data_IF_052375116218
#
_entry.id   IF_052375116218
#
_cell.length_a   1.000
_cell.length_b   1.000
_cell.length_c   1.000
_cell.angle_alpha   90.00
_cell.angle_beta   90.00
_cell.angle_gamma   90.00
#
_symmetry.space_group_name_H-M   'P 1'
#
loop_
_entity.id
_entity.type
_entity.pdbx_description
1 polymer ?
#
# COMPACT_ATOMS: atom_id res chain seq x y z
N UNK A 1 34.38 -38.33 28.95
CA UNK A 1 33.90 -37.29 28.64
C UNK A 1 32.45 -37.33 27.65
N UNK A 2 31.07 -36.83 28.85
CA UNK A 2 30.08 -35.87 28.73
C UNK A 2 29.88 -34.87 28.06
N UNK A 3 28.95 -35.05 27.58
CA UNK A 3 27.38 -34.38 28.06
C UNK A 3 26.94 -33.80 26.79
N UNK A 4 25.53 -34.26 27.55
CA UNK A 4 24.18 -33.64 26.68
C UNK A 4 23.88 -33.30 25.47
N UNK A 5 22.72 -34.69 24.92
CA UNK A 5 21.62 -33.70 24.36
C UNK A 5 20.84 -33.29 24.95
N UNK A 6 20.15 -32.14 24.12
CA UNK A 6 19.17 -31.32 24.26
C UNK A 6 17.92 -31.45 22.99
N UNK A 7 16.98 -32.34 24.15
CA UNK A 7 15.37 -32.39 23.00
C UNK A 7 14.96 -31.60 23.78
N UNK A 8 14.23 -30.85 22.47
CA UNK A 8 13.21 -29.81 22.53
C UNK A 8 11.86 -30.64 22.25
N UNK A 9 10.49 -30.76 23.38
CA UNK A 9 9.59 -31.10 23.31
C UNK A 9 8.53 -29.61 23.26
N UNK A 10 8.01 -30.02 22.04
CA UNK A 10 7.35 -28.98 21.67
C UNK A 10 5.34 -29.70 22.45
N UNK A 11 5.02 -29.08 22.88
CA UNK A 11 3.29 -29.11 24.02
C UNK A 11 3.18 -27.96 22.92
N UNK A 12 1.97 -28.58 22.35
CA UNK A 12 0.42 -28.18 21.88
C UNK A 12 -0.79 -28.39 22.45
N UNK A 13 -1.39 -27.50 23.05
CA UNK A 13 -2.55 -27.22 23.54
C UNK A 13 -3.68 -25.92 23.40
N UNK A 14 -4.71 -26.68 22.83
CA UNK A 14 -5.86 -25.89 22.05
C UNK A 14 -6.43 -24.66 22.19
N UNK A 15 -6.71 -23.33 21.63
CA UNK A 15 -7.34 -22.15 22.05
C UNK A 15 -9.21 -23.24 22.47
N UNK A 16 -9.54 -22.55 23.51
CA UNK A 16 -11.08 -22.76 23.63
C UNK A 16 -11.51 -21.82 22.76
N UNK A 17 -12.45 -22.20 22.14
CA UNK A 17 -13.46 -21.29 21.55
C UNK A 17 -14.67 -20.74 22.48
N UNK A 18 -15.17 -19.65 23.02
CA UNK A 18 -16.53 -19.24 23.60
C UNK A 18 -17.10 -17.65 22.79
N UNK A 19 -18.05 -18.21 21.72
CA UNK A 19 -18.80 -17.18 21.73
C UNK A 19 -19.71 -16.57 22.80
N UNK A 20 -20.14 -15.77 22.62
CA UNK A 20 -21.26 -14.73 23.21
C UNK A 20 -22.02 -13.49 22.30
N UNK A 21 -23.31 -13.98 22.21
CA UNK A 21 -24.21 -13.04 21.29
C UNK A 21 -24.84 -11.62 22.17
N UNK A 22 -24.91 -11.00 21.08
CA UNK A 22 -26.42 -10.16 21.09
C UNK A 22 -26.55 -8.87 22.15
N UNK A 23 -26.99 -7.49 21.19
CA UNK A 23 -28.03 -6.88 22.00
C UNK A 23 -27.96 -5.50 22.12
N UNK A 24 -27.44 -4.10 21.94
CA UNK A 24 -27.57 -3.60 22.39
C UNK A 24 -27.92 -1.84 21.66
N UNK A 25 -29.17 -1.79 21.38
CA UNK A 25 -30.10 -0.59 20.88
C UNK A 25 -29.50 0.72 21.56
N UNK A 26 -29.23 1.97 21.26
CA UNK A 26 -29.44 3.38 21.58
C UNK A 26 -29.70 4.32 20.12
N UNK A 27 -30.71 4.43 19.98
CA UNK A 27 -31.04 5.54 19.05
C UNK A 27 -30.64 6.99 19.68
N UNK A 28 -30.52 7.77 18.56
CA UNK A 28 -30.03 9.35 19.07
C UNK A 28 -30.83 10.20 18.09
N UNK A 29 -32.03 10.38 18.22
CA UNK A 29 -32.86 11.36 17.61
C UNK A 29 -32.61 12.88 17.55
N UNK A 30 -31.91 12.95 15.95
CA UNK A 30 -31.83 14.28 15.62
C UNK A 30 -33.21 14.76 14.81
N UNK A 31 -34.44 15.02 15.20
CA UNK A 31 -34.69 16.23 14.73
C UNK A 31 -34.76 17.38 14.18
N UNK A 32 -34.74 17.68 13.01
CA UNK A 32 -35.02 18.78 11.98
C UNK A 32 -35.73 18.66 11.04
N UNK A 33 -36.83 19.66 11.43
CA UNK A 33 -37.96 19.96 10.74
C UNK A 33 -38.19 20.52 9.37
N UNK A 34 -38.78 20.02 8.62
CA UNK A 34 -39.13 20.22 7.21
C UNK A 34 -40.15 21.78 7.23
N UNK A 35 -39.62 22.92 6.35
CA UNK A 35 -40.26 23.60 5.29
C UNK A 35 -39.27 24.12 4.45
N UNK A 36 -40.06 24.43 3.18
CA UNK A 36 -40.41 24.62 2.53
C UNK A 36 -40.34 23.95 1.05
N UNK A 37 -41.55 24.05 0.05
CA UNK A 37 -41.00 23.87 -1.46
C UNK A 37 -41.21 25.85 -1.64
N UNK A 38 -40.57 25.89 -2.98
CA UNK A 38 -40.75 27.09 -3.55
C UNK A 38 -40.19 27.14 -5.18
N UNK A 39 -40.67 27.32 -5.93
CA UNK A 39 -40.47 27.20 -7.71
C UNK A 39 -39.85 28.41 -8.08
N UNK A 40 -38.94 28.29 -9.12
CA UNK A 40 -38.65 28.63 -10.39
C UNK A 40 -38.16 29.92 -10.09
N UNK A 41 -36.82 30.06 -10.32
CA UNK A 41 -36.24 31.25 -11.53
C UNK A 41 -34.98 30.77 -12.00
N UNK A 42 -35.77 31.56 -13.67
CA UNK A 42 -34.65 31.63 -14.56
C UNK A 42 -33.20 32.53 -14.53
N UNK A 43 -32.10 32.17 -14.73
CA UNK A 43 -31.02 33.31 -14.28
C UNK A 43 -29.50 32.79 -14.79
N UNK A 44 -29.17 33.20 -15.87
CA UNK A 44 -28.26 33.16 -16.49
C UNK A 44 -27.27 33.60 -15.71
N UNK A 45 -26.58 33.24 -15.20
CA UNK A 45 -25.18 33.81 -13.99
C UNK A 45 -23.68 32.98 -14.05
N UNK A 46 -22.89 33.36 -15.61
CA UNK A 46 -21.39 33.10 -15.17
C UNK A 46 -21.08 33.21 -13.79
N UNK A 47 -20.25 32.47 -13.29
CA UNK A 47 -19.79 32.63 -11.96
C UNK A 47 -18.90 31.48 -11.73
N UNK A 48 -17.29 31.20 -12.31
CA UNK A 48 -16.57 30.52 -11.86
C UNK A 48 -16.92 29.08 -10.88
N UNK A 49 -16.86 28.13 -10.91
CA UNK A 49 -16.73 27.27 -10.46
C UNK A 49 -15.20 27.20 -10.84
N UNK A 50 -14.30 27.45 -9.81
CA UNK A 50 -13.00 27.61 -9.27
C UNK A 50 -12.94 27.63 -8.03
N UNK A 51 -13.78 26.40 -7.36
CA UNK A 51 -13.39 25.59 -6.17
C UNK A 51 -12.38 24.98 -6.81
N UNK A 52 -11.06 25.59 -6.66
CA UNK A 52 -10.02 24.06 -6.82
C UNK A 52 -10.20 23.17 -5.67
N UNK A 53 -10.07 22.36 -6.38
CA UNK A 53 -11.25 20.98 -5.39
C UNK A 53 -9.82 20.47 -4.82
N UNK A 54 -9.54 20.35 -3.50
CA UNK A 54 -8.47 20.25 -2.55
C UNK A 54 -7.69 18.96 -2.87
N UNK A 55 -6.38 18.98 -2.51
CA UNK A 55 -5.73 17.80 -2.16
C UNK A 55 -6.49 16.94 -1.37
N UNK A 56 -6.89 14.97 -1.62
CA UNK A 56 -5.69 14.67 -2.87
C UNK A 56 -6.41 14.63 -4.15
N UNK A 57 -5.62 15.03 -5.18
CA UNK A 57 -6.15 14.95 -6.79
C UNK A 57 -5.97 13.45 -7.25
N UNK A 58 -6.80 13.29 -7.52
CA UNK A 58 -7.09 11.74 -7.74
C UNK A 58 -7.26 11.02 -6.56
N UNK A 59 -8.36 10.86 -6.18
CA UNK A 59 -8.58 8.93 -5.88
C UNK A 59 -8.97 8.64 -6.63
N UNK A 60 -7.83 7.67 -7.46
CA UNK A 60 -8.42 6.81 -8.77
C UNK A 60 -9.40 5.51 -7.69
N UNK A 61 -10.45 6.07 -8.38
CA UNK A 61 -11.69 5.61 -7.80
C UNK A 61 -11.44 4.31 -7.49
N UNK A 62 -11.38 3.85 -8.54
CA UNK A 62 -10.61 2.36 -8.98
C UNK A 62 -9.42 2.42 -8.74
N UNK A 63 -8.25 1.81 -7.80
CA UNK A 63 -7.14 1.92 -7.65
C UNK A 63 -6.58 0.78 -9.03
N UNK A 64 -7.34 1.39 -10.33
CA UNK A 64 -7.17 0.52 -11.78
C UNK A 64 -5.07 0.65 -11.88
N UNK A 65 -4.58 -0.20 -12.08
CA UNK A 65 -3.12 -0.25 -11.94
C UNK A 65 -3.06 -0.25 -13.39
N UNK A 66 -3.93 -0.13 -14.44
CA UNK A 66 -4.06 0.67 -15.79
C UNK A 66 -3.88 1.85 -15.88
N UNK A 67 -3.85 2.74 -14.96
CA UNK A 67 -3.45 4.00 -14.94
C UNK A 67 -2.04 4.65 -14.56
N UNK A 68 -1.08 3.69 -14.25
CA UNK A 68 -0.03 3.51 -13.42
C UNK A 68 1.16 4.14 -14.43
N UNK A 69 1.75 5.30 -14.79
CA UNK A 69 2.58 5.39 -15.86
C UNK A 69 3.76 4.72 -15.41
N UNK A 70 4.03 3.81 -14.17
CA UNK A 70 5.22 3.81 -13.85
C UNK A 70 5.24 2.14 -13.87
N UNK A 71 6.28 1.04 -13.70
CA UNK A 71 6.12 -0.14 -13.20
C UNK A 71 7.36 -0.31 -12.37
N UNK A 72 7.82 -1.43 -11.50
CA UNK A 72 8.77 -1.79 -10.83
C UNK A 72 9.26 -2.89 -11.53
N UNK A 73 10.56 -2.61 -11.77
CA UNK A 73 11.63 -3.72 -12.11
C UNK A 73 12.51 -3.99 -11.27
N UNK A 74 12.47 -5.41 -10.82
CA UNK A 74 13.40 -6.29 -10.16
C UNK A 74 14.92 -5.67 -10.80
N UNK A 75 15.39 -5.71 -9.80
CA UNK A 75 17.06 -5.62 -10.23
C UNK A 75 17.99 -6.67 -9.19
N UNK A 76 18.04 -7.10 -8.08
CA UNK A 76 18.66 -7.43 -7.28
C UNK A 76 18.33 -8.39 -5.87
N UNK A 77 18.57 -9.81 -5.47
CA UNK A 77 18.72 -9.85 -4.17
C UNK A 77 19.60 -10.28 -3.55
N UNK A 78 20.44 -10.02 -2.63
CA UNK A 78 20.95 -9.95 -2.00
C UNK A 78 21.07 -11.01 -0.16
N UNK A 79 21.80 -11.67 0.03
CA UNK A 79 21.39 -12.14 1.26
C UNK A 79 22.95 -11.97 2.33
N UNK A 80 22.52 -11.50 3.17
CA UNK A 80 23.50 -11.43 4.41
C UNK A 80 23.24 -11.48 5.62
N UNK A 81 23.82 -13.03 6.21
CA UNK A 81 23.29 -13.38 7.23
C UNK A 81 21.40 -13.43 7.47
N UNK A 82 20.57 -13.58 8.73
CA UNK A 82 19.50 -13.54 8.44
C UNK A 82 18.67 -12.45 7.23
N UNK A 83 19.52 -11.46 6.49
CA UNK A 83 18.93 -10.40 5.96
C UNK A 83 18.90 -10.69 4.81
N UNK A 84 17.86 -10.19 3.82
CA UNK A 84 17.70 -10.53 2.96
C UNK A 84 17.03 -9.31 2.37
N UNK A 85 18.25 -8.48 1.05
CA UNK A 85 17.79 -6.93 0.15
C UNK A 85 17.45 -7.30 -0.96
N UNK A 86 15.86 -6.82 -1.21
CA UNK A 86 16.02 -7.07 -3.34
C UNK A 86 15.88 -5.38 -3.06
N UNK A 87 16.43 -5.72 -4.59
CA UNK A 87 16.09 -4.01 -4.63
C UNK A 87 15.84 -3.76 -6.01
N UNK A 88 14.87 -2.99 -6.01
CA UNK A 88 13.49 -2.68 -7.73
C UNK A 88 14.31 -1.70 -8.42
N UNK A 89 14.26 -0.75 -9.47
CA UNK A 89 14.15 0.17 -9.98
C UNK A 89 12.72 0.45 -10.66
N UNK A 90 12.39 1.12 -10.76
CA UNK A 90 11.49 2.43 -10.97
C UNK A 90 11.37 2.76 -12.60
N UNK A 91 10.42 2.06 -13.67
CA UNK A 91 10.61 2.07 -15.28
C UNK A 91 9.13 2.93 -15.58
N UNK A 92 9.79 3.82 -16.47
CA UNK A 92 8.73 4.78 -17.03
C UNK A 92 7.80 3.54 -18.22
N UNK A 93 6.62 3.67 -18.04
CA UNK A 93 5.63 3.00 -19.51
C UNK A 93 4.83 3.89 -20.05
N UNK A 94 4.57 4.61 -19.44
CA UNK A 94 3.48 5.80 -20.43
C UNK A 94 2.25 5.33 -19.77
N UNK A 95 1.17 7.04 -19.94
CA UNK A 95 -0.05 6.57 -19.66
C UNK A 95 -0.59 7.16 -20.26
N UNK A 96 -2.19 7.69 -20.63
CA UNK A 96 -3.16 7.95 -21.43
C UNK A 96 -3.07 9.54 -20.85
N UNK A 97 -2.15 10.51 -20.94
CA UNK A 97 -2.60 11.82 -20.65
C UNK A 97 -3.68 12.32 -20.93
N UNK A 98 -5.03 12.28 -21.43
CA UNK A 98 -6.16 12.94 -21.05
C UNK A 98 -6.75 12.49 -20.26
N UNK A 99 -6.07 11.40 -19.05
CA UNK A 99 -6.96 10.99 -17.58
C UNK A 99 -6.35 12.14 -16.66
N UNK A 100 -6.81 12.38 -15.92
CA UNK A 100 -6.00 13.02 -14.88
C UNK A 100 -5.98 12.24 -13.33
N UNK A 101 -5.73 11.01 -13.82
CA UNK A 101 -4.92 10.05 -12.95
C UNK A 101 -3.54 10.11 -13.05
N UNK A 102 -3.15 9.98 -14.56
CA UNK A 102 -2.48 10.20 -15.25
C UNK A 102 -1.06 11.15 -15.09
N UNK A 103 -1.75 12.52 -15.67
CA UNK A 103 -1.37 13.57 -15.09
C UNK A 103 -1.16 14.33 -14.01
N UNK A 104 -1.74 13.70 -12.85
CA UNK A 104 -1.52 13.88 -11.28
C UNK A 104 -0.11 12.64 -11.23
N UNK A 105 -0.26 11.12 -11.23
CA UNK A 105 1.01 10.70 -10.84
C UNK A 105 1.96 11.19 -11.89
N UNK A 106 2.27 12.08 -13.23
CA UNK A 106 3.28 12.72 -13.96
C UNK A 106 4.12 13.62 -13.00
N UNK A 107 2.67 14.55 -12.47
CA UNK A 107 3.16 15.66 -11.65
C UNK A 107 3.89 15.45 -10.59
N UNK A 108 3.30 14.58 -9.80
CA UNK A 108 3.56 13.99 -8.24
C UNK A 108 3.53 12.86 -8.15
N UNK A 109 4.69 12.34 -7.38
CA UNK A 109 4.36 10.69 -6.77
C UNK A 109 4.93 10.73 -5.24
N UNK A 110 3.98 10.54 -4.44
CA UNK A 110 4.12 10.65 -3.23
C UNK A 110 4.18 8.64 -2.80
N UNK A 111 3.22 8.24 -2.86
CA UNK A 111 2.83 6.87 -2.43
C UNK A 111 3.94 5.94 -3.35
N UNK A 112 4.72 4.91 -2.92
CA UNK A 112 4.88 3.43 -3.99
C UNK A 112 3.85 2.10 -2.80
N UNK A 113 3.70 1.41 -3.90
CA UNK A 113 2.91 0.07 -2.83
C UNK A 113 3.55 -0.95 -3.43
N UNK A 114 3.89 -2.14 -2.70
CA UNK A 114 3.96 -3.25 -3.34
C UNK A 114 3.46 -4.36 -2.89
N UNK A 115 2.59 -5.33 -3.54
CA UNK A 115 1.43 -6.26 -3.18
C UNK A 115 2.60 -7.38 -2.31
N UNK A 116 2.12 -7.88 -1.07
CA UNK A 116 2.78 -8.60 -0.03
C UNK A 116 2.33 -9.95 0.07
N UNK A 117 3.29 -10.88 0.61
CA UNK A 117 2.40 -11.75 1.53
C UNK A 117 2.35 -11.51 2.89
N UNK A 118 1.26 -12.15 3.64
CA UNK A 118 1.17 -12.04 5.27
C UNK A 118 2.08 -12.10 6.02
N UNK A 119 3.42 -12.56 5.42
CA UNK A 119 4.56 -12.84 6.30
C UNK A 119 5.15 -11.47 6.10
N UNK A 120 5.28 -10.41 5.12
CA UNK A 120 5.70 -8.96 5.11
C UNK A 120 4.96 -8.54 5.62
N UNK A 121 3.54 -8.35 6.31
CA UNK A 121 2.57 -7.47 7.32
C UNK A 121 2.96 -7.00 8.52
N UNK A 122 3.79 -8.23 9.15
CA UNK A 122 4.58 -8.01 10.37
C UNK A 122 5.79 -7.07 9.61
N UNK A 123 5.46 -5.47 10.45
CA UNK A 123 6.59 -4.53 10.58
C UNK A 123 7.84 -5.17 11.07
N UNK A 124 8.31 -5.75 11.81
CA UNK A 124 9.39 -6.01 12.69
C UNK A 124 10.13 -7.60 11.41
N UNK A 125 9.16 -7.85 10.21
CA UNK A 125 10.07 -8.94 9.37
C UNK A 125 10.85 -7.68 8.46
N UNK A 126 10.47 -6.92 8.35
CA UNK A 126 11.09 -5.65 7.53
C UNK A 126 12.11 -4.66 8.77
N UNK A 127 13.44 -4.67 8.02
CA UNK A 127 14.65 -4.43 8.93
C UNK A 127 14.79 -3.24 8.28
N UNK A 128 14.19 -2.53 7.11
CA UNK A 128 14.50 -1.17 6.22
C UNK A 128 14.11 -0.85 5.13
N UNK A 129 13.82 0.29 4.51
CA UNK A 129 13.65 0.79 2.56
C UNK A 129 14.55 1.73 2.57
N UNK A 130 15.84 1.86 1.75
CA UNK A 130 16.27 2.47 1.42
C UNK A 130 15.96 3.17 0.06
N UNK A 131 15.87 4.23 -0.34
CA UNK A 131 15.61 5.14 -1.97
C UNK A 131 16.82 5.69 -2.09
N UNK A 132 17.39 4.78 -3.21
CA UNK A 132 18.46 5.50 -4.09
C UNK A 132 19.84 5.35 -2.88
N UNK A 133 20.05 4.14 -2.64
CA UNK A 133 20.80 3.75 -1.24
C UNK A 133 21.00 4.61 0.12
N UNK A 134 19.67 5.63 0.17
CA UNK A 134 19.56 6.12 1.35
C UNK A 134 18.40 5.87 2.29
N UNK A 135 18.75 5.30 3.63
CA UNK A 135 17.84 4.97 4.36
C UNK A 135 16.51 6.13 4.11
N UNK A 136 15.11 5.05 4.12
CA UNK A 136 14.31 5.81 3.84
C UNK A 136 13.44 5.50 5.29
N UNK A 137 12.96 5.97 6.02
CA UNK A 137 12.24 5.71 7.65
C UNK A 137 10.62 5.77 7.23
N UNK A 138 10.03 6.34 5.50
CA UNK A 138 8.29 6.70 5.83
C UNK A 138 8.21 5.31 4.61
N UNK A 139 8.18 4.25 5.45
CA UNK A 139 7.45 3.24 5.07
C UNK A 139 6.42 2.62 6.42
N UNK A 140 5.37 1.45 5.87
CA UNK A 140 4.80 0.78 6.42
C UNK A 140 3.94 -0.47 5.99
N UNK A 141 4.31 -1.43 6.65
CA UNK A 141 3.10 -2.59 6.01
C UNK A 141 1.63 -2.21 6.21
N UNK A 142 0.55 -2.39 4.96
CA UNK A 142 -0.72 -2.44 5.57
C UNK A 142 -1.70 -3.23 5.05
N UNK A 143 -2.37 -3.71 6.21
CA UNK A 143 -3.03 -5.11 5.85
C UNK A 143 -4.60 -4.50 5.66
N UNK A 144 -5.19 -3.76 3.97
CA UNK A 144 -6.11 -4.15 3.68
C UNK A 144 -7.45 -5.39 3.82
N UNK A 145 -8.97 -4.96 3.57
CA UNK A 145 -10.10 -6.02 3.26
C UNK A 145 -9.54 -6.26 1.84
N UNK A 146 -9.85 -7.73 1.50
CA UNK A 146 -9.41 -8.06 0.22
C UNK A 146 -9.95 -9.25 0.05
N UNK A 147 -11.44 -8.97 -0.98
CA UNK A 147 -12.49 -10.38 -1.76
C UNK A 147 -12.89 -10.72 0.63
N UNK A 148 -12.70 -11.85 0.53
CA UNK A 148 -13.77 -12.41 2.22
C UNK A 148 -12.15 -12.54 2.90
N UNK A 149 -11.22 -12.09 2.88
CA UNK A 149 -10.14 -12.32 3.02
C UNK A 149 -8.91 -10.63 3.45
N UNK A 150 -7.74 -10.91 4.08
CA UNK A 150 -6.70 -9.58 4.43
C UNK A 150 -5.36 -9.76 2.89
N UNK A 151 -5.85 -8.42 2.51
CA UNK A 151 -4.55 -8.42 1.34
C UNK A 151 -3.46 -7.52 2.52
N UNK A 152 -2.02 -7.94 1.89
CA UNK A 152 -0.76 -7.11 2.33
C UNK A 152 -0.10 -6.16 1.77
N UNK A 153 -0.14 -5.05 1.88
CA UNK A 153 0.61 -3.97 1.07
C UNK A 153 2.09 -3.68 1.87
N UNK A 154 3.38 -3.19 0.89
CA UNK A 154 4.32 -2.94 1.73
C UNK A 154 3.71 -1.16 1.04
N UNK A 155 3.71 0.12 1.99
CA UNK A 155 3.40 1.26 1.44
C UNK A 155 4.76 1.89 1.94
N UNK A 156 5.86 2.58 0.82
CA UNK A 156 6.88 3.96 0.76
C UNK A 156 5.88 4.68 0.75
N UNK A 157 6.16 5.64 1.18
CA UNK A 157 5.34 7.20 1.65
C UNK A 157 6.73 8.35 1.17
N UNK A 158 5.87 9.84 1.32
CA UNK A 158 6.56 10.93 0.80
C UNK A 158 7.76 10.89 -0.32
N UNK A 159 7.56 10.06 -1.02
CA UNK A 159 8.23 9.92 -1.94
C UNK A 159 8.95 11.40 -2.86
N UNK A 160 8.03 12.05 -3.05
CA UNK A 160 7.99 13.65 -3.37
C UNK A 160 8.52 13.61 -5.06
N UNK A 161 8.14 12.46 -5.71
CA UNK A 161 8.62 12.39 -6.63
C UNK A 161 8.01 12.62 -8.41
N UNK A 162 8.53 13.47 -9.31
CA UNK A 162 7.68 13.45 -10.59
C UNK A 162 8.20 12.77 -11.70
N UNK A 163 7.81 12.90 -12.85
CA UNK A 163 8.03 11.74 -14.24
C UNK A 163 9.95 12.19 -14.54
N UNK A 164 10.06 13.80 -13.80
CA UNK A 164 11.91 13.86 -14.23
C UNK A 164 12.60 13.36 -13.28
N UNK A 165 12.25 12.86 -12.23
CA UNK A 165 12.62 12.19 -10.82
C UNK A 165 12.28 10.84 -10.41
N UNK A 166 11.29 10.54 -10.50
CA UNK A 166 10.84 8.79 -10.19
C UNK A 166 11.42 7.80 -11.27
N UNK A 167 11.55 7.76 -12.70
CA UNK A 167 11.93 7.10 -13.20
C UNK A 167 13.74 6.85 -13.04
N UNK A 168 13.73 5.22 -13.10
CA UNK A 168 15.50 5.10 -12.44
C UNK A 168 15.84 5.16 -11.01
N UNK A 169 14.62 5.58 -10.06
CA UNK A 169 14.68 5.65 -8.64
C UNK A 169 15.01 4.12 -8.21
N UNK A 170 15.94 3.68 -7.63
CA UNK A 170 16.18 2.43 -6.56
C UNK A 170 15.60 2.02 -5.30
N UNK A 171 14.63 1.11 -5.52
CA UNK A 171 13.95 0.97 -4.04
C UNK A 171 14.71 -0.19 -3.45
N UNK A 172 15.65 -0.22 -2.39
CA UNK A 172 15.60 -1.38 -1.75
C UNK A 172 14.51 -1.69 -0.85
N UNK A 173 14.65 -3.21 -0.13
CA UNK A 173 13.43 -3.53 1.06
C UNK A 173 14.98 -4.53 1.59
N UNK A 174 14.92 -4.16 2.96
CA UNK A 174 15.70 -5.50 3.37
C UNK A 174 14.61 -5.90 4.31
N UNK A 175 14.76 -7.18 4.49
CA UNK A 175 13.78 -8.39 5.18
C UNK A 175 14.35 -9.06 5.83
N UNK A 176 13.13 -9.71 6.90
CA UNK A 176 14.00 -11.16 7.68
C UNK A 176 12.88 -12.37 7.62
N UNK A 177 13.13 -13.76 7.60
CA UNK A 177 12.07 -14.26 7.15
C UNK A 177 11.05 -14.45 8.95
N UNK A 178 10.05 -14.64 8.38
CA UNK A 178 9.26 -15.57 7.17
C UNK A 178 9.12 -14.40 5.98
N UNK A 179 9.60 -13.17 5.88
CA UNK A 179 9.24 -11.73 4.74
C UNK A 179 11.02 -12.25 4.50
N UNK A 180 11.23 -12.96 3.67
CA UNK A 180 12.81 -13.07 2.81
C UNK A 180 13.11 -13.55 1.47
N UNK A 181 11.62 -13.68 0.38
CA UNK A 181 11.86 -13.86 -0.45
C UNK A 181 11.29 -13.17 -1.46
N UNK A 182 11.73 -13.02 -3.31
CA UNK A 182 10.87 -12.07 -3.73
C UNK A 182 9.57 -12.45 -3.73
N UNK A 183 8.63 -13.62 -3.92
CA UNK A 183 7.65 -14.17 -3.80
C UNK A 183 6.97 -13.28 -2.48
N UNK A 184 7.62 -13.02 -1.51
CA UNK A 184 6.92 -12.49 -0.08
C UNK A 184 6.80 -10.99 -0.58
N UNK A 185 7.35 -10.60 -1.20
CA UNK A 185 7.57 -8.87 -1.40
C UNK A 185 6.50 -8.31 -2.62
N UNK A 186 6.51 -9.59 -3.88
CA UNK A 186 5.97 -8.98 -4.64
C UNK A 186 4.84 -10.32 -4.89
N UNK A 187 3.90 -10.57 -4.21
CA UNK A 187 2.99 -11.92 -4.03
C UNK A 187 2.02 -12.47 -5.33
N UNK A 188 2.04 -11.27 -6.23
CA UNK A 188 0.90 -11.21 -7.51
C UNK A 188 2.00 -12.07 -8.39
N UNK A 189 3.09 -12.22 -8.22
CA UNK A 189 4.66 -12.74 -9.65
C UNK A 189 5.22 -14.19 -9.14
N UNK A 190 5.01 -14.90 -10.06
CA UNK A 190 6.13 -16.25 -9.73
C UNK A 190 7.44 -15.77 -10.82
N UNK A 191 7.02 -14.54 -11.63
CA UNK A 191 8.42 -14.07 -12.59
C UNK A 191 8.88 -12.90 -11.90
N UNK A 192 8.81 -12.30 -10.54
CA UNK A 192 9.76 -10.86 -10.50
C UNK A 192 9.20 -9.99 -10.83
N UNK A 193 8.19 -9.75 -11.56
CA UNK A 193 7.34 -8.31 -11.63
C UNK A 193 6.39 -7.80 -10.52
N UNK A 194 6.63 -7.03 -10.15
CA UNK A 194 5.86 -6.68 -8.86
C UNK A 194 4.83 -5.38 -9.92
N UNK A 195 3.65 -6.09 -9.97
CA UNK A 195 2.82 -5.54 -10.43
C UNK A 195 1.59 -4.27 -9.68
#
# INVERSE_FOLDING_TARGET
MEERAMMVRVTIVALLVSAVSAAGVSASTNTISVSDLGLLSSGVGRGLLTTASGFPWCQCIDYDCACSPYKIVYESSKTSGFLTTTCFSVAYTGCDTSRACCRGMLAAVDKLSFETTAACGVKSNIAGVTVNGKSWPSWNPYPHPSGSGTGYELKVYNLKASNATFPGTKVCITTKAPCSSLKDLCSSSPSGECT
#
